data_IF_412953491576
#
_entry.id   IF_412953491576
#
_cell.length_a   1.000
_cell.length_b   1.000
_cell.length_c   1.000
_cell.angle_alpha   90.00
_cell.angle_beta   90.00
_cell.angle_gamma   90.00
#
_symmetry.space_group_name_H-M   'P 1'
#
loop_
_entity.id
_entity.type
_entity.pdbx_description
1 polymer ?
#
# COMPACT_ATOMS: atom_id res chain seq x y z
N UNK A 1 28.45 14.09 -12.38
CA UNK A 1 27.63 14.40 -11.56
C UNK A 1 26.80 13.25 -10.93
N UNK A 2 27.54 12.89 -9.54
CA UNK A 2 26.72 11.57 -8.58
C UNK A 2 25.32 11.55 -8.87
N UNK A 3 24.70 10.58 -9.27
CA UNK A 3 23.09 10.26 -9.12
C UNK A 3 22.35 10.11 -8.46
N UNK A 4 21.83 11.04 -8.17
CA UNK A 4 20.98 11.05 -6.79
C UNK A 4 19.96 10.22 -6.68
N UNK A 5 19.90 9.55 -5.60
CA UNK A 5 19.68 8.16 -5.40
C UNK A 5 17.96 8.44 -5.30
N UNK A 6 16.86 7.39 -4.89
CA UNK A 6 15.25 7.58 -4.84
C UNK A 6 14.95 8.01 -3.67
N UNK A 7 15.83 7.76 -2.54
CA UNK A 7 15.42 8.39 -1.26
C UNK A 7 15.90 9.84 -1.15
N UNK A 8 16.73 10.16 -1.78
CA UNK A 8 17.14 11.57 -1.87
C UNK A 8 16.48 12.56 -2.58
N UNK A 9 15.45 11.73 -3.97
CA UNK A 9 14.45 12.43 -4.66
C UNK A 9 13.36 12.24 -3.91
N UNK A 10 13.14 11.65 -3.52
CA UNK A 10 11.92 11.87 -2.51
C UNK A 10 12.04 12.96 -1.48
N UNK A 11 13.38 13.08 -0.59
CA UNK A 11 13.32 13.98 1.07
C UNK A 11 13.43 15.69 -0.10
N UNK A 12 14.02 15.47 -1.64
CA UNK A 12 13.91 17.08 -2.09
C UNK A 12 12.30 17.39 -2.47
N UNK A 13 11.52 16.74 -2.90
CA UNK A 13 10.06 16.65 -2.81
C UNK A 13 9.26 16.90 -1.95
N UNK A 14 10.58 16.87 -0.38
CA UNK A 14 9.64 17.00 0.26
C UNK A 14 8.13 15.68 1.18
N UNK A 15 8.46 14.51 0.45
CA UNK A 15 7.64 13.18 0.26
C UNK A 15 8.04 12.33 1.67
N UNK A 16 9.51 12.56 2.42
CA UNK A 16 9.80 12.01 3.36
C UNK A 16 9.44 12.77 4.34
N UNK A 17 8.86 12.00 5.81
CA UNK A 17 8.41 12.76 7.11
C UNK A 17 9.43 11.75 8.07
N UNK A 18 9.56 10.73 8.15
CA UNK A 18 10.82 9.61 8.29
C UNK A 18 11.67 8.04 7.77
N UNK A 19 12.51 7.88 7.81
CA UNK A 19 13.27 6.67 7.34
C UNK A 19 13.70 5.80 8.41
N UNK A 20 13.28 4.72 8.54
CA UNK A 20 14.04 3.56 9.05
C UNK A 20 15.37 3.53 8.75
N UNK A 21 16.62 3.71 9.37
CA UNK A 21 18.22 3.00 8.78
C UNK A 21 18.05 3.37 7.05
N UNK A 22 18.36 5.03 7.22
CA UNK A 22 18.60 5.35 5.46
C UNK A 22 19.10 5.22 4.80
N UNK A 23 20.74 4.26 5.29
CA UNK A 23 21.67 4.57 4.86
C UNK A 23 21.95 2.81 4.32
N UNK A 24 21.41 1.88 5.05
CA UNK A 24 20.91 0.71 4.84
C UNK A 24 19.60 0.37 3.46
N UNK A 25 18.66 1.33 4.01
CA UNK A 25 17.72 0.98 3.03
C UNK A 25 18.52 1.73 1.31
N UNK A 26 18.96 2.82 1.72
CA UNK A 26 19.16 3.74 0.51
C UNK A 26 20.72 2.10 -0.52
N UNK A 27 21.44 1.61 0.35
CA UNK A 27 21.93 0.53 -0.14
C UNK A 27 21.45 -0.81 -0.72
N UNK A 28 19.94 -0.93 0.12
CA UNK A 28 18.98 -2.03 -0.75
C UNK A 28 18.56 -1.90 -2.00
N UNK A 29 17.95 -0.27 -1.87
CA UNK A 29 17.51 -0.25 -2.80
C UNK A 29 18.86 -0.06 -4.37
N UNK A 30 19.81 0.06 -4.44
CA UNK A 30 20.82 0.12 -4.99
C UNK A 30 20.89 -1.35 -5.76
N UNK A 31 20.67 -2.30 -4.72
CA UNK A 31 21.24 -4.04 -5.07
C UNK A 31 20.33 -4.51 -5.93
N UNK A 32 19.30 -3.57 -6.27
CA UNK A 32 17.76 -4.22 -7.60
C UNK A 32 16.66 -3.73 -6.79
N UNK A 33 15.62 -4.26 -7.29
CA UNK A 33 14.35 -4.43 -7.42
C UNK A 33 13.72 -4.61 -5.88
N UNK A 34 12.55 -4.18 -5.28
CA UNK A 34 11.90 -4.76 -4.17
C UNK A 34 10.77 -4.63 -4.17
N UNK A 35 9.71 -5.33 -3.16
CA UNK A 35 8.87 -5.08 -3.66
C UNK A 35 8.69 -4.40 -2.07
N UNK A 36 7.68 -3.08 -1.81
CA UNK A 36 7.15 -2.05 -0.53
C UNK A 36 5.70 -2.28 -0.88
N UNK A 37 4.98 -1.92 0.24
CA UNK A 37 3.44 -2.36 0.79
C UNK A 37 3.25 -0.38 1.09
N UNK A 38 1.94 -0.17 0.68
CA UNK A 38 1.26 1.23 1.35
C UNK A 38 0.01 0.38 1.78
N UNK A 39 -1.13 0.82 3.27
CA UNK A 39 -1.87 -0.06 4.04
C UNK A 39 -3.17 1.21 3.27
N UNK A 40 -4.03 0.80 2.56
CA UNK A 40 -5.67 1.77 2.57
C UNK A 40 -6.84 1.06 3.29
N UNK A 41 -7.07 1.71 4.44
CA UNK A 41 -8.19 1.23 5.06
C UNK A 41 -9.59 1.95 4.70
N UNK A 42 -10.40 1.09 4.30
CA UNK A 42 -11.61 1.36 3.91
C UNK A 42 -12.59 2.05 4.98
N UNK A 43 -12.46 3.20 5.32
CA UNK A 43 -13.09 3.85 5.94
C UNK A 43 -14.17 4.75 5.35
N UNK A 44 -14.23 5.10 4.17
CA UNK A 44 -15.22 5.01 3.43
C UNK A 44 -14.92 4.35 2.12
N UNK A 45 -16.01 5.26 1.14
CA UNK A 45 -16.20 4.38 0.01
C UNK A 45 -15.45 4.89 -1.27
N UNK A 46 -14.73 5.91 -1.12
CA UNK A 46 -13.52 6.33 -1.96
C UNK A 46 -12.43 6.65 -0.73
N UNK A 47 -11.30 6.81 -1.68
CA UNK A 47 -9.98 7.37 -1.19
C UNK A 47 -10.49 8.91 -1.12
N UNK A 48 -9.39 9.65 -0.52
CA UNK A 48 -9.68 11.45 -0.62
C UNK A 48 -8.28 11.55 -0.65
N UNK A 49 -8.16 13.09 -1.13
CA UNK A 49 -6.76 13.51 -0.83
C UNK A 49 -5.65 13.29 0.28
N UNK A 50 -5.71 13.09 1.20
CA UNK A 50 -4.86 12.27 2.05
C UNK A 50 -4.32 11.45 1.88
N UNK A 51 -5.05 10.18 0.68
CA UNK A 51 -4.09 8.91 0.79
C UNK A 51 -3.39 9.26 -1.00
N UNK A 52 -3.56 10.26 -1.17
CA UNK A 52 -2.50 10.52 -2.73
C UNK A 52 -1.01 10.90 -2.20
N UNK A 53 -0.56 11.09 -1.09
CA UNK A 53 0.72 11.44 -1.29
C UNK A 53 1.25 9.83 -0.76
N UNK A 54 0.75 8.73 -0.21
CA UNK A 54 1.29 7.38 -0.77
C UNK A 54 0.85 6.77 -1.71
N UNK A 55 -0.11 7.51 -2.39
CA UNK A 55 -0.26 6.50 -3.72
C UNK A 55 0.77 6.68 -4.88
N UNK A 56 0.80 8.51 -5.00
CA UNK A 56 1.73 8.85 -5.78
C UNK A 56 3.28 8.47 -5.37
N UNK A 57 3.79 8.21 -4.26
CA UNK A 57 4.69 7.71 -3.18
C UNK A 57 5.11 6.15 -4.21
N UNK A 58 4.17 5.38 -3.74
CA UNK A 58 3.86 3.84 -4.60
C UNK A 58 4.55 3.91 -6.16
N UNK A 59 3.56 5.06 -6.85
CA UNK A 59 4.30 5.06 -8.27
C UNK A 59 5.38 5.27 -8.39
N UNK A 60 5.95 6.21 -7.66
CA UNK A 60 7.75 6.42 -7.97
C UNK A 60 8.49 5.68 -7.68
N UNK A 61 7.86 4.58 -6.85
CA UNK A 61 8.94 3.55 -6.63
C UNK A 61 8.87 2.64 -7.54
N UNK A 62 7.12 2.34 -8.18
CA UNK A 62 6.97 1.30 -9.50
C UNK A 62 8.16 2.30 -11.06
N UNK A 63 8.18 3.47 -10.82
CA UNK A 63 8.89 4.08 -12.13
C UNK A 63 10.37 3.74 -11.96
N UNK A 64 11.10 3.56 -10.79
CA UNK A 64 11.86 3.13 -10.31
C UNK A 64 12.11 2.02 -10.30
N UNK A 65 11.78 0.94 -10.74
CA UNK A 65 11.78 -0.23 -11.18
C UNK A 65 11.33 -1.19 -9.86
N UNK A 66 10.89 -0.82 -8.95
CA UNK A 66 10.24 -1.73 -7.47
C UNK A 66 8.98 -2.39 -7.82
N UNK A 67 8.45 -2.73 -7.07
CA UNK A 67 7.02 -3.41 -7.24
C UNK A 67 6.21 -3.26 -6.51
N UNK A 68 5.12 -2.51 -6.38
CA UNK A 68 4.58 -1.72 -5.37
C UNK A 68 3.10 -2.53 -4.96
N UNK A 69 3.14 -2.79 -3.32
CA UNK A 69 1.71 -3.61 -3.57
C UNK A 69 0.50 -2.62 -2.68
N UNK A 70 -0.45 -1.95 -3.31
CA UNK A 70 -1.60 -1.52 -2.60
C UNK A 70 -1.93 -2.90 -1.59
N UNK A 71 -2.55 -2.73 -0.42
CA UNK A 71 -2.94 -3.10 0.81
C UNK A 71 -4.15 -2.87 1.05
N UNK A 72 -5.38 -3.42 0.80
CA UNK A 72 -6.73 -2.65 1.19
C UNK A 72 -7.17 -3.83 2.70
N UNK A 73 -7.42 -2.52 3.43
CA UNK A 73 -7.46 -3.00 5.08
C UNK A 73 -9.07 -3.44 5.36
N UNK A 74 -8.94 -4.95 4.97
CA UNK A 74 -10.54 -5.42 5.18
C UNK A 74 -10.68 -5.68 6.47
N UNK A 75 -9.25 -6.00 7.56
CA UNK A 75 -9.45 -6.01 9.04
C UNK A 75 -9.38 -4.97 9.73
N UNK A 76 -8.04 -4.28 9.30
CA UNK A 76 -7.76 -2.60 10.18
C UNK A 76 -9.19 -2.00 9.75
N UNK A 77 -9.53 -1.73 8.93
CA UNK A 77 -11.04 -1.34 8.84
C UNK A 77 -11.95 -1.41 9.65
N UNK A 78 -12.54 -2.11 10.40
CA UNK A 78 -12.95 -2.95 10.99
C UNK A 78 -12.78 -2.52 12.07
N UNK A 79 -11.77 -3.03 12.80
CA UNK A 79 -11.28 -2.15 14.45
C UNK A 79 -11.14 -0.96 14.81
N UNK A 80 -10.41 -0.22 13.13
CA UNK A 80 -10.27 1.03 13.40
C UNK A 80 -8.62 1.03 14.10
N UNK A 81 -7.74 2.29 13.18
CA UNK A 81 -6.77 2.36 14.06
C UNK A 81 -7.13 3.40 14.40
N UNK A 82 -6.33 3.84 15.98
CA UNK A 82 -6.23 4.91 16.95
C UNK A 82 -5.73 6.21 16.56
N UNK A 83 -4.72 5.90 15.55
CA UNK A 83 -3.55 6.59 15.85
C UNK A 83 -3.85 8.14 15.62
N UNK A 84 -3.57 8.97 16.51
CA UNK A 84 -4.05 10.43 15.75
C UNK A 84 -5.07 10.94 16.28
N UNK A 85 -6.02 10.07 17.14
CA UNK A 85 -7.89 10.93 16.90
C UNK A 85 -8.17 10.90 18.30
N UNK A 86 -8.60 11.82 18.52
CA UNK A 86 -9.47 12.21 19.92
C UNK A 86 -10.69 11.62 20.18
N UNK A 87 -11.33 11.16 19.00
CA UNK A 87 -12.37 9.96 19.43
C UNK A 87 -12.80 8.79 18.86
N UNK A 88 -13.15 8.16 19.85
CA UNK A 88 -13.74 6.63 19.24
C UNK A 88 -14.06 6.75 17.59
N UNK A 89 -13.84 5.80 16.68
CA UNK A 89 -14.59 5.70 16.05
C UNK A 89 -16.31 4.77 15.84
N UNK A 90 -17.29 5.55 15.66
CA UNK A 90 -18.54 4.55 15.22
C UNK A 90 -18.18 3.31 14.62
N UNK A 91 -18.04 1.98 15.51
CA UNK A 91 -17.69 0.13 14.70
C UNK A 91 -19.05 0.39 13.59
N UNK A 92 -18.56 0.29 12.53
CA UNK A 92 -19.47 -0.13 11.56
C UNK A 92 -19.91 -1.22 11.48
N UNK A 93 -20.84 -1.72 10.61
CA UNK A 93 -21.21 -3.29 10.56
C UNK A 93 -20.82 -3.92 9.67
N UNK A 94 -20.52 -4.93 10.14
CA UNK A 94 -19.64 -5.60 9.31
C UNK A 94 -19.53 -5.88 7.81
N UNK A 95 -20.99 -6.26 7.71
CA UNK A 95 -21.08 -7.36 6.12
C UNK A 95 -21.46 -6.25 5.02
N UNK A 96 -20.94 -4.58 5.14
CA UNK A 96 -21.12 -4.22 3.67
C UNK A 96 -20.06 -3.99 3.17
N UNK A 97 -19.11 -3.69 3.92
CA UNK A 97 -17.57 -2.82 3.64
C UNK A 97 -16.51 -3.71 3.27
N UNK A 98 -16.64 -5.14 3.36
CA UNK A 98 -15.59 -5.24 3.50
C UNK A 98 -15.05 -5.83 1.87
N UNK A 99 -16.58 -6.25 0.99
CA UNK A 99 -16.12 -6.51 -0.80
C UNK A 99 -16.21 -5.08 -1.74
N UNK A 100 -17.22 -4.57 -1.31
CA UNK A 100 -17.53 -3.65 -2.07
C UNK A 100 -16.57 -2.71 -2.19
N UNK A 101 -15.81 -2.00 -0.69
CA UNK A 101 -14.89 -0.93 -0.60
C UNK A 101 -13.90 -1.70 -1.24
N UNK A 102 -13.41 -2.71 -0.95
CA UNK A 102 -12.03 -3.14 -1.65
C UNK A 102 -11.94 -3.26 -2.70
N UNK A 103 -13.43 -3.15 -3.65
CA UNK A 103 -13.48 -3.86 -5.23
C UNK A 103 -13.12 -1.73 -5.71
N UNK A 104 -13.92 -1.29 -4.90
CA UNK A 104 -13.83 0.37 -5.25
C UNK A 104 -12.73 1.23 -5.22
N UNK A 105 -12.27 0.70 -3.86
CA UNK A 105 -10.49 1.37 -3.69
C UNK A 105 -9.56 0.60 -4.81
N UNK A 106 -9.87 -0.71 -5.02
CA UNK A 106 -8.88 -1.09 -6.31
C UNK A 106 -9.28 -0.22 -7.38
N UNK A 107 -10.26 -0.31 -8.12
CA UNK A 107 -10.64 0.13 -9.32
C UNK A 107 -10.07 1.88 -8.70
N UNK A 108 -9.66 2.25 -8.31
CA UNK A 108 -9.60 3.99 -7.77
C UNK A 108 -7.94 3.81 -7.70
N UNK A 109 -7.21 2.82 -7.19
CA UNK A 109 -5.84 2.62 -7.43
C UNK A 109 -5.29 2.63 -8.65
N UNK A 110 -5.92 1.59 -9.49
CA UNK A 110 -5.49 0.98 -10.92
C UNK A 110 -5.35 2.12 -11.99
N UNK A 111 -5.54 2.97 -12.13
CA UNK A 111 -4.87 4.00 -13.16
C UNK A 111 -3.69 4.81 -12.35
N UNK A 112 -2.98 4.78 -11.43
CA UNK A 112 -1.60 5.28 -10.50
C UNK A 112 -0.90 4.11 -10.88
N UNK A 113 -1.24 2.68 -10.80
CA UNK A 113 0.29 2.02 -10.59
C UNK A 113 -0.62 0.80 -11.95
N UNK A 114 0.49 0.41 -12.09
CA UNK A 114 0.83 -0.35 -13.53
C UNK A 114 0.49 -1.63 -13.09
N UNK A 115 -0.27 -2.79 -13.25
CA UNK A 115 -0.62 -4.09 -13.17
C UNK A 115 -0.24 -4.78 -14.09
N UNK A 116 0.66 -4.64 -15.07
CA UNK A 116 1.10 -5.07 -16.42
C UNK A 116 2.22 -4.72 -17.21
N UNK A 117 3.14 -4.70 -16.12
CA UNK A 117 4.59 -3.96 -17.19
C UNK A 117 5.65 -5.16 -16.55
N UNK A 118 5.48 -6.27 -16.60
CA UNK A 118 6.38 -7.45 -16.04
C UNK A 118 6.96 -7.11 -14.65
N UNK A 119 7.74 -7.55 -14.32
CA UNK A 119 8.77 -7.88 -13.23
C UNK A 119 8.32 -7.17 -12.45
N UNK A 120 7.91 -5.51 -12.03
CA UNK A 120 7.85 -4.79 -10.79
C UNK A 120 5.73 -4.60 -10.99
N UNK A 121 5.37 -5.51 -11.69
CA UNK A 121 3.80 -5.07 -11.79
C UNK A 121 3.35 -5.15 -10.44
N UNK A 122 1.89 -4.33 -10.18
CA UNK A 122 1.34 -3.88 -9.25
C UNK A 122 0.95 -5.22 -8.99
N UNK A 123 0.99 -5.28 -7.52
CA UNK A 123 0.16 -5.96 -6.67
C UNK A 123 -1.29 -5.84 -5.96
N UNK A 124 -2.28 -6.00 -6.20
CA UNK A 124 -3.61 -5.66 -5.19
C UNK A 124 -4.05 -6.69 -4.07
N UNK A 125 -3.26 -6.61 -2.50
CA UNK A 125 -3.66 -7.56 -2.04
C UNK A 125 -5.06 -7.16 -0.56
N UNK A 126 -5.14 -8.23 -0.18
CA UNK A 126 -6.53 -7.59 0.69
C UNK A 126 -5.88 -8.25 2.23
N UNK A 127 -5.67 -7.57 3.20
CA UNK A 127 -5.39 -7.63 4.43
C UNK A 127 -5.46 -9.09 5.31
N UNK A 128 -6.85 -9.20 5.32
CA UNK A 128 -7.39 -11.01 5.34
C UNK A 128 -6.86 -11.55 4.74
N UNK A 129 -5.94 -11.78 3.42
CA UNK A 129 -6.10 -12.81 2.51
C UNK A 129 -4.26 -13.21 2.97
N UNK A 130 -3.83 -12.07 3.23
CA UNK A 130 -2.16 -12.26 3.39
C UNK A 130 -1.92 -12.95 4.62
N UNK A 131 -2.23 -12.88 5.63
CA UNK A 131 -2.14 -12.80 6.95
C UNK A 131 -2.34 -14.71 7.69
N UNK A 132 -3.40 -15.10 6.76
CA UNK A 132 -3.66 -16.74 7.33
C UNK A 132 -3.97 -17.35 6.40
N UNK A 133 -2.90 -17.84 5.44
CA UNK A 133 -3.20 -19.30 4.93
C UNK A 133 -2.14 -20.09 5.25
N UNK A 134 -2.27 -20.99 6.28
CA UNK A 134 -2.24 -21.82 7.18
C UNK A 134 -3.20 -22.75 6.51
N UNK A 135 -2.78 -24.03 5.70
CA UNK A 135 -2.99 -24.92 5.23
C UNK A 135 -4.71 -24.83 4.36
N UNK A 136 -4.43 -24.83 3.48
CA UNK A 136 -5.74 -25.77 2.94
C UNK A 136 -4.94 -26.31 1.47
N UNK A 137 -4.42 -27.58 1.75
CA UNK A 137 -4.81 -28.88 1.23
C UNK A 137 -5.82 -29.06 1.13
N UNK A 138 -6.63 -29.96 -0.01
CA UNK A 138 -7.76 -30.67 0.48
C UNK A 138 -9.15 -29.94 0.67
N UNK A 139 -9.80 -29.40 -0.18
CA UNK A 139 -11.02 -30.57 -1.02
C UNK A 139 -12.15 -29.93 -2.00
N UNK A 140 -12.56 -31.01 -2.68
CA UNK A 140 -12.99 -30.02 -4.30
C UNK A 140 -14.57 -29.55 -4.01
N UNK A 141 -15.25 -28.83 -5.22
CA UNK A 141 -16.29 -27.99 -5.78
C UNK A 141 -17.10 -27.36 -4.93
#
# INVERSE_FOLDING_TARGET
MASINLIQQLQRAGLVAQVTDEEALAERLAQGPIALYCGFDPTADSLHLGHLVPLLCLKRFQLAGHTPVALVGGATGMIGDPSFKAAERKLNTPRKRSTNGSRKIRKQVSPFLDFDCGSNSAIAGQQLRLVWRHERADLPA
#
